data_IF_128077190409
#
_entry.id   IF_128077190409
#
_cell.length_a   1.000
_cell.length_b   1.000
_cell.length_c   1.000
_cell.angle_alpha   90.00
_cell.angle_beta   90.00
_cell.angle_gamma   90.00
#
_symmetry.space_group_name_H-M   'P 1'
#
loop_
_entity.id
_entity.type
_entity.pdbx_description
1 polymer ?
#
# COMPACT_ATOMS: atom_id res chain seq x y z
N UNK A 1 26.22 -45.06 104.48
CA UNK A 1 27.20 -44.21 103.52
C UNK A 1 27.06 -44.36 102.04
N UNK A 2 26.81 -45.94 101.85
CA UNK A 2 26.70 -46.38 100.74
C UNK A 2 25.71 -45.52 99.84
N UNK A 3 24.24 -45.15 100.20
CA UNK A 3 22.94 -45.04 99.74
C UNK A 3 23.42 -43.47 99.81
N UNK A 4 24.04 -42.55 100.29
CA UNK A 4 24.35 -41.02 99.59
C UNK A 4 25.10 -41.09 98.55
N UNK A 5 26.21 -41.94 99.02
CA UNK A 5 27.30 -41.65 97.24
C UNK A 5 26.31 -42.51 96.02
N UNK A 6 25.26 -43.90 96.42
CA UNK A 6 24.51 -43.95 95.29
C UNK A 6 23.73 -42.89 94.83
N UNK A 7 22.82 -42.15 95.48
CA UNK A 7 22.21 -40.91 95.55
C UNK A 7 22.64 -39.99 94.74
N UNK A 8 24.34 -39.54 94.97
CA UNK A 8 24.98 -38.46 94.17
C UNK A 8 25.69 -38.63 92.83
N UNK A 9 25.91 -40.28 92.72
CA UNK A 9 26.34 -40.70 91.38
C UNK A 9 24.95 -40.46 90.29
N UNK A 10 23.25 -41.43 90.97
CA UNK A 10 22.56 -40.47 89.96
C UNK A 10 22.21 -39.47 90.05
N UNK A 11 22.63 -38.30 90.26
CA UNK A 11 22.21 -37.30 90.47
C UNK A 11 23.11 -36.51 89.56
N UNK A 12 24.02 -37.24 89.27
CA UNK A 12 25.75 -36.45 88.45
C UNK A 12 25.02 -36.78 87.11
N UNK A 13 24.84 -38.06 87.28
CA UNK A 13 24.36 -38.61 85.58
C UNK A 13 23.05 -37.93 85.30
N UNK A 14 21.84 -37.81 85.94
CA UNK A 14 20.80 -36.95 85.47
C UNK A 14 21.03 -35.45 85.03
N UNK A 15 22.26 -35.00 85.69
CA UNK A 15 22.83 -33.75 85.29
C UNK A 15 23.76 -33.57 84.38
N UNK A 16 24.07 -34.97 84.18
CA UNK A 16 25.04 -34.66 82.70
C UNK A 16 24.06 -34.82 81.69
N UNK A 17 23.14 -36.08 81.70
CA UNK A 17 21.83 -36.39 80.91
C UNK A 17 21.09 -34.66 80.21
N UNK A 18 20.69 -33.84 81.19
CA UNK A 18 20.61 -32.62 81.06
C UNK A 18 21.03 -31.49 80.10
N UNK A 19 22.86 -31.68 80.91
CA UNK A 19 24.01 -30.82 80.09
C UNK A 19 23.28 -30.93 78.70
N UNK A 20 23.79 -32.41 78.37
CA UNK A 20 23.68 -32.73 76.73
C UNK A 20 22.48 -32.78 76.16
N UNK A 21 21.23 -32.65 76.42
CA UNK A 21 20.04 -32.26 75.83
C UNK A 21 20.31 -30.51 76.00
N UNK A 22 20.54 -30.02 76.92
CA UNK A 22 20.39 -28.74 76.28
C UNK A 22 21.49 -28.59 75.22
N UNK A 23 22.60 -28.98 75.07
CA UNK A 23 23.60 -28.96 74.31
C UNK A 23 23.06 -29.30 72.69
N UNK A 24 22.25 -30.41 72.86
CA UNK A 24 21.20 -30.43 71.45
C UNK A 24 20.67 -29.82 71.04
N UNK A 25 19.30 -29.18 71.94
CA UNK A 25 18.57 -28.27 71.87
C UNK A 25 19.25 -27.24 70.95
N UNK A 26 20.06 -26.90 71.96
CA UNK A 26 21.46 -25.25 71.17
C UNK A 26 21.54 -25.71 70.03
N UNK A 27 21.75 -26.90 69.49
CA UNK A 27 22.73 -26.69 68.22
C UNK A 27 21.80 -27.07 67.67
N UNK A 28 20.32 -27.40 67.56
CA UNK A 28 18.95 -27.18 66.82
C UNK A 28 18.56 -26.05 66.30
N UNK A 29 18.74 -25.56 67.62
CA UNK A 29 18.10 -24.31 67.49
C UNK A 29 19.02 -23.29 66.54
N UNK A 30 20.11 -23.14 66.61
CA UNK A 30 21.36 -22.43 65.68
C UNK A 30 20.95 -22.53 64.30
N UNK A 31 20.87 -24.32 64.59
CA UNK A 31 20.67 -25.04 62.77
C UNK A 31 19.10 -24.02 62.08
N UNK A 32 17.98 -24.15 63.11
CA UNK A 32 16.71 -23.75 62.87
C UNK A 32 17.17 -22.33 62.12
N UNK A 33 17.59 -21.55 63.19
CA UNK A 33 18.05 -19.79 62.94
C UNK A 33 18.72 -20.09 61.47
N UNK A 34 19.43 -19.95 61.31
CA UNK A 34 20.59 -20.10 60.28
C UNK A 34 19.73 -20.39 58.63
N UNK A 35 18.87 -21.38 59.08
CA UNK A 35 17.56 -21.99 57.80
C UNK A 35 17.01 -20.80 57.52
N UNK A 36 16.21 -20.36 58.77
CA UNK A 36 15.22 -19.15 58.88
C UNK A 36 15.77 -17.62 57.87
N UNK A 37 17.35 -17.40 58.32
CA UNK A 37 18.05 -16.35 57.68
C UNK A 37 18.40 -16.71 56.37
N UNK A 38 18.38 -17.98 55.64
CA UNK A 38 19.16 -18.32 54.61
C UNK A 38 17.64 -18.24 53.61
N UNK A 39 16.52 -18.11 53.81
CA UNK A 39 14.91 -18.47 53.61
C UNK A 39 14.32 -17.04 53.13
N UNK A 40 14.96 -16.24 54.88
CA UNK A 40 14.56 -14.74 54.52
C UNK A 40 15.06 -14.10 53.15
N UNK A 41 17.28 -14.59 53.03
CA UNK A 41 17.40 -13.85 52.30
C UNK A 41 16.96 -14.50 50.37
N UNK A 42 16.49 -15.77 50.25
CA UNK A 42 16.15 -15.88 49.31
C UNK A 42 14.49 -15.62 49.01
N UNK A 43 13.63 -15.27 50.06
CA UNK A 43 12.29 -14.27 50.11
C UNK A 43 12.46 -13.14 49.62
N UNK A 44 13.83 -12.16 49.92
CA UNK A 44 13.77 -10.69 49.39
C UNK A 44 14.76 -10.82 48.33
N UNK A 45 15.09 -11.95 47.68
CA UNK A 45 15.30 -12.07 46.14
C UNK A 45 14.60 -12.31 45.23
N UNK A 46 14.14 -13.09 45.54
CA UNK A 46 12.44 -13.52 45.15
C UNK A 46 11.50 -12.17 44.91
N UNK A 47 11.39 -11.77 45.78
CA UNK A 47 10.37 -10.02 45.85
C UNK A 47 11.43 -9.01 44.84
N UNK A 48 12.42 -9.10 44.95
CA UNK A 48 13.08 -7.95 44.13
C UNK A 48 13.06 -8.51 42.71
N UNK A 49 12.96 -9.93 42.13
CA UNK A 49 13.22 -10.28 40.87
C UNK A 49 11.56 -10.32 40.73
N UNK A 50 10.55 -10.43 41.11
CA UNK A 50 8.84 -10.30 41.35
C UNK A 50 8.95 -8.75 40.37
N UNK A 51 9.37 -7.84 41.25
CA UNK A 51 9.42 -6.40 41.35
C UNK A 51 10.17 -6.07 39.61
N UNK A 52 11.11 -6.66 39.83
CA UNK A 52 11.74 -6.34 37.97
C UNK A 52 10.97 -6.65 37.17
N UNK A 53 10.50 -8.04 37.25
CA UNK A 53 9.70 -8.91 36.32
C UNK A 53 8.31 -7.87 36.10
N UNK A 54 7.50 -7.36 36.96
CA UNK A 54 6.85 -6.21 36.95
C UNK A 54 6.70 -5.16 36.25
N UNK A 55 8.03 -4.44 36.31
CA UNK A 55 8.27 -3.16 35.64
C UNK A 55 8.65 -3.79 34.18
N UNK A 56 9.40 -4.73 33.91
CA UNK A 56 9.34 -5.28 32.08
C UNK A 56 7.97 -5.40 31.72
N UNK A 57 7.18 -6.12 32.72
CA UNK A 57 5.74 -6.53 31.55
C UNK A 57 5.06 -5.46 31.21
N UNK A 58 5.58 -4.02 32.29
CA UNK A 58 4.54 -2.74 31.98
C UNK A 58 5.43 -2.20 31.10
N UNK A 59 6.67 -1.91 30.73
CA UNK A 59 7.20 -1.89 30.01
C UNK A 59 6.96 -2.49 28.44
N UNK A 60 6.90 -3.47 28.71
CA UNK A 60 6.49 -4.13 26.88
C UNK A 60 4.90 -4.13 26.51
N UNK A 61 4.50 -3.70 27.63
CA UNK A 61 3.03 -3.47 27.63
C UNK A 61 2.70 -2.18 27.19
N UNK A 62 3.49 -1.55 27.27
CA UNK A 62 3.58 -0.08 26.48
C UNK A 62 4.34 -0.16 25.18
N UNK A 63 5.63 -0.45 24.87
CA UNK A 63 5.84 -1.10 23.44
C UNK A 63 4.85 -2.23 22.47
N UNK A 64 4.25 -2.58 22.97
CA UNK A 64 2.92 -3.47 22.35
C UNK A 64 1.46 -2.37 21.97
N UNK A 65 1.64 -1.22 22.85
CA UNK A 65 0.38 -0.58 22.42
C UNK A 65 1.18 0.61 21.43
N UNK A 66 2.21 0.97 21.04
CA UNK A 66 3.10 1.65 20.24
C UNK A 66 3.10 1.16 19.03
N UNK A 67 3.45 -0.24 18.95
CA UNK A 67 3.21 -1.21 17.88
C UNK A 67 1.81 -0.90 17.32
N UNK A 68 0.65 -1.51 18.50
CA UNK A 68 -0.45 -1.45 17.56
C UNK A 68 -0.84 -0.24 16.98
N UNK A 69 -0.52 0.92 17.92
CA UNK A 69 -0.52 2.32 17.17
C UNK A 69 -0.11 2.45 15.80
N UNK A 70 0.86 1.91 15.39
CA UNK A 70 2.04 1.89 14.07
C UNK A 70 1.00 1.48 13.18
N UNK A 71 0.35 -0.26 13.81
CA UNK A 71 -0.13 -0.86 12.73
C UNK A 71 -1.49 -0.89 12.34
N UNK A 72 -1.84 0.48 13.27
CA UNK A 72 -3.38 0.71 12.85
C UNK A 72 -3.28 2.36 11.98
N UNK A 73 -2.29 2.99 12.20
CA UNK A 73 -1.90 4.11 10.87
C UNK A 73 -1.30 3.56 10.10
N UNK A 74 -1.13 2.01 9.83
CA UNK A 74 -0.51 1.67 8.47
C UNK A 74 -1.57 1.10 7.78
N UNK A 75 -2.85 0.30 8.47
CA UNK A 75 -4.00 0.10 7.62
C UNK A 75 -4.83 0.95 7.24
N UNK A 76 -4.88 1.91 7.96
CA UNK A 76 -5.93 3.09 7.31
C UNK A 76 -5.44 3.68 6.08
N UNK A 77 -3.65 3.79 6.03
CA UNK A 77 -3.20 4.21 4.68
C UNK A 77 -3.44 3.38 3.53
N UNK A 78 -3.34 2.08 4.10
CA UNK A 78 -3.10 1.27 3.20
C UNK A 78 -4.92 1.34 2.47
N UNK A 79 -6.08 1.04 3.24
CA UNK A 79 -7.28 1.70 2.93
C UNK A 79 -7.60 2.83 1.90
N UNK A 80 -6.85 3.89 2.86
CA UNK A 80 -6.65 5.00 1.79
C UNK A 80 -6.49 4.76 0.29
N UNK A 81 -5.43 4.44 0.22
CA UNK A 81 -4.77 3.85 -1.38
C UNK A 81 -5.61 3.24 -2.26
N UNK A 82 -6.21 1.72 -1.76
CA UNK A 82 -6.61 1.26 -2.23
C UNK A 82 -8.23 1.71 -2.58
N UNK A 83 -8.74 2.41 -2.03
CA UNK A 83 -9.68 3.35 -2.76
C UNK A 83 -9.39 4.22 -3.66
N UNK A 84 -8.48 4.99 -3.74
CA UNK A 84 -7.51 5.54 -4.76
C UNK A 84 -7.51 5.08 -5.81
N UNK A 85 -6.46 3.66 -6.17
CA UNK A 85 -6.45 2.88 -6.88
C UNK A 85 -7.70 2.18 -7.57
N UNK A 86 -8.65 2.13 -6.76
CA UNK A 86 -10.12 1.92 -7.17
C UNK A 86 -10.55 3.27 -8.26
N UNK A 87 -10.71 4.12 -7.80
CA UNK A 87 -11.06 5.50 -8.16
C UNK A 87 -10.02 5.51 -9.88
N UNK A 88 -8.99 5.81 -9.74
CA UNK A 88 -8.38 5.68 -10.98
C UNK A 88 -8.59 4.58 -12.06
N UNK A 89 -8.79 3.47 -11.16
CA UNK A 89 -9.41 2.25 -12.43
C UNK A 89 -10.23 2.61 -13.09
N UNK A 90 -11.18 3.31 -12.20
CA UNK A 90 -12.82 3.92 -12.62
C UNK A 90 -12.64 4.85 -13.62
N UNK A 91 -11.86 5.79 -13.89
CA UNK A 91 -11.29 6.86 -14.63
C UNK A 91 -10.57 6.31 -15.47
N UNK A 92 -9.54 5.14 -15.81
CA UNK A 92 -9.04 4.61 -16.93
C UNK A 92 -10.04 4.05 -17.52
N UNK A 93 -11.00 3.46 -17.00
CA UNK A 93 -11.87 2.10 -17.51
C UNK A 93 -13.12 3.21 -19.18
N UNK A 94 -13.47 4.74 -18.23
CA UNK A 94 -13.98 5.52 -18.67
C UNK A 94 -12.82 6.24 -19.75
N UNK A 95 -11.89 6.27 -19.83
CA UNK A 95 -11.09 7.37 -20.90
C UNK A 95 -11.27 6.15 -21.65
N UNK A 96 -10.63 4.94 -21.73
CA UNK A 96 -10.84 3.50 -22.61
C UNK A 96 -12.00 4.02 -23.23
N UNK A 97 -13.61 3.65 -22.78
CA UNK A 97 -14.25 3.71 -23.30
C UNK A 97 -14.64 5.09 -24.58
N UNK A 98 -14.53 6.29 -23.83
CA UNK A 98 -14.22 7.70 -24.65
C UNK A 98 -13.48 7.41 -25.90
N UNK A 99 -12.39 7.10 -26.02
CA UNK A 99 -10.97 6.76 -26.80
C UNK A 99 -11.80 6.17 -27.62
N UNK A 100 -12.53 4.57 -27.47
CA UNK A 100 -13.11 4.23 -28.62
C UNK A 100 -14.32 4.94 -29.13
N UNK A 101 -15.18 5.43 -28.14
CA UNK A 101 -15.65 5.69 -29.18
C UNK A 101 -16.11 6.99 -29.86
N UNK A 102 -14.68 8.01 -29.62
CA UNK A 102 -14.11 8.97 -30.41
C UNK A 102 -13.53 8.11 -32.06
N UNK A 103 -12.54 6.85 -31.69
CA UNK A 103 -12.31 6.49 -32.61
C UNK A 103 -13.23 6.00 -33.92
N UNK A 104 -14.77 5.10 -33.35
CA UNK A 104 -15.44 5.35 -33.84
C UNK A 104 -15.92 6.17 -34.86
N UNK A 105 -16.00 7.42 -34.23
CA UNK A 105 -16.74 8.96 -35.06
C UNK A 105 -16.02 9.35 -35.69
N UNK A 106 -14.30 8.55 -35.49
CA UNK A 106 -13.59 9.22 -36.48
C UNK A 106 -13.36 9.07 -38.03
N UNK A 107 -13.82 7.54 -37.57
CA UNK A 107 -13.82 6.12 -38.94
C UNK A 107 -15.43 6.71 -39.89
N UNK A 108 -15.94 6.96 -38.97
CA UNK A 108 -17.73 7.59 -39.59
C UNK A 108 -17.72 8.71 -40.34
N UNK A 109 -16.90 9.55 -39.54
CA UNK A 109 -16.58 11.28 -40.62
C UNK A 109 -15.24 10.66 -41.51
N UNK A 110 -14.90 10.21 -41.44
CA UNK A 110 -14.10 9.38 -43.12
C UNK A 110 -14.50 8.97 -43.55
N UNK A 111 -15.44 7.82 -43.39
CA UNK A 111 -16.31 7.25 -44.42
C UNK A 111 -17.45 8.14 -45.05
N UNK A 112 -17.83 8.98 -44.12
CA UNK A 112 -18.68 9.98 -44.74
C UNK A 112 -18.18 11.02 -45.99
N UNK A 113 -17.19 11.89 -45.16
CA UNK A 113 -16.29 12.94 -46.49
C UNK A 113 -15.84 11.58 -47.86
N UNK A 114 -15.20 10.84 -47.54
CA UNK A 114 -14.90 10.17 -48.58
C UNK A 114 -15.83 9.56 -49.66
N UNK A 115 -17.62 9.06 -49.11
CA UNK A 115 -18.65 9.29 -50.05
C UNK A 115 -18.93 10.69 -50.54
N UNK A 116 -18.82 11.60 -50.10
CA UNK A 116 -18.94 13.11 -50.92
C UNK A 116 -17.88 13.20 -51.63
N UNK A 117 -16.75 12.82 -51.70
CA UNK A 117 -15.88 13.14 -52.67
C UNK A 117 -16.09 12.28 -53.52
N UNK A 118 -16.38 11.08 -53.68
CA UNK A 118 -17.12 9.96 -54.49
C UNK A 118 -17.99 10.46 -55.50
N UNK A 119 -19.07 11.24 -54.69
CA UNK A 119 -20.39 11.59 -55.33
C UNK A 119 -20.17 12.97 -56.35
N UNK A 120 -18.95 13.67 -55.60
CA UNK A 120 -18.39 15.07 -56.25
C UNK A 120 -17.55 14.61 -57.72
N UNK A 121 -16.64 13.80 -57.44
CA UNK A 121 -15.68 13.12 -58.51
C UNK A 121 -17.07 12.73 -59.76
N UNK A 122 -18.05 12.00 -59.41
CA UNK A 122 -18.90 11.18 -60.25
C UNK A 122 -19.50 12.36 -61.40
N UNK A 123 -20.52 13.59 -60.66
CA UNK A 123 -20.95 14.83 -60.89
C UNK A 123 -19.95 15.51 -61.88
N UNK A 124 -18.60 15.83 -61.93
CA UNK A 124 -17.70 15.93 -62.31
C UNK A 124 -17.20 15.54 -63.66
N UNK A 125 -17.42 13.89 -63.36
CA UNK A 125 -16.90 13.27 -64.55
C UNK A 125 -18.24 13.25 -65.91
N UNK A 126 -19.09 13.22 -65.33
CA UNK A 126 -20.89 13.13 -65.78
C UNK A 126 -20.56 14.54 -66.60
N UNK A 127 -20.15 15.88 -66.14
CA UNK A 127 -20.43 17.23 -67.00
C UNK A 127 -19.14 17.14 -67.68
N UNK A 128 -17.79 16.26 -67.34
CA UNK A 128 -17.12 16.61 -68.63
C UNK A 128 -17.31 15.51 -69.88
N UNK A 129 -17.96 14.33 -69.63
CA UNK A 129 -18.61 13.59 -70.41
C UNK A 129 -20.00 14.40 -71.52
N UNK A 130 -20.40 15.25 -70.65
CA UNK A 130 -21.55 15.58 -71.75
C UNK A 130 -20.70 17.51 -72.21
N UNK A 131 -19.81 17.75 -72.16
CA UNK A 131 -19.27 18.64 -72.78
C UNK A 131 -18.07 18.39 -73.80
N UNK A 132 -17.81 16.84 -73.92
CA UNK A 132 -17.19 16.07 -74.78
C UNK A 132 -18.25 15.71 -76.11
N UNK A 133 -19.33 15.12 -75.67
CA UNK A 133 -20.22 14.92 -76.34
C UNK A 133 -20.74 16.21 -76.95
N UNK A 134 -21.47 17.43 -76.18
CA UNK A 134 -21.55 18.67 -77.23
C UNK A 134 -20.39 19.00 -78.53
N UNK A 135 -19.34 18.70 -78.20
CA UNK A 135 -18.17 18.97 -78.68
C UNK A 135 -17.67 18.56 -79.79
N UNK A 136 -18.35 17.10 -79.90
CA UNK A 136 -18.30 16.30 -81.19
C UNK A 136 -19.22 16.23 -82.16
N UNK A 137 -20.16 16.76 -81.69
CA UNK A 137 -21.63 17.09 -82.09
C UNK A 137 -21.70 18.46 -83.04
N UNK A 138 -20.71 18.99 -82.81
CA UNK A 138 -20.30 20.69 -83.45
C UNK A 138 -19.72 20.62 -84.18
N UNK A 139 -20.08 19.79 -85.58
CA UNK A 139 -19.04 19.76 -86.38
C UNK A 139 -19.55 21.15 -87.68
N UNK A 140 -18.87 22.34 -87.87
CA UNK A 140 -19.09 22.98 -88.60
C UNK A 140 -17.91 24.85 -88.31
N UNK A 141 -17.08 24.67 -88.91
CA UNK A 141 -16.29 25.85 -88.69
C UNK A 141 -17.09 27.30 -89.27
N UNK A 142 -15.99 27.93 -88.70
CA UNK A 142 -15.65 28.87 -89.72
C UNK A 142 -14.08 29.64 -88.68
N UNK A 143 -12.94 30.18 -89.56
CA UNK A 143 -12.70 31.29 -89.30
C UNK A 143 -12.93 32.97 -88.90
N UNK A 144 -12.15 33.76 -87.90
CA UNK A 144 -12.48 35.11 -88.09
C UNK A 144 -10.73 35.73 -87.12
N UNK A 145 -10.04 35.85 -87.75
CA UNK A 145 -8.94 36.79 -87.34
C UNK A 145 -9.91 38.84 -87.19
N UNK A 146 -10.01 39.10 -86.23
CA UNK A 146 -9.34 40.55 -86.64
C UNK A 146 -8.94 41.19 -85.71
N UNK A 147 -7.99 42.39 -85.81
CA UNK A 147 -7.16 43.40 -85.04
C UNK A 147 -8.10 45.11 -84.78
N UNK A 148 -6.93 45.36 -84.02
CA UNK A 148 -7.07 46.93 -83.67
C UNK A 148 -8.13 47.40 -83.27
N UNK A 149 -7.91 48.38 -81.99
CA UNK A 149 -7.84 50.01 -82.16
C UNK A 149 -9.20 50.57 -81.95
N UNK A 150 -9.14 51.19 -80.51
CA UNK A 150 -8.94 52.50 -79.95
C UNK A 150 -10.58 53.61 -80.62
N UNK A 151 -10.89 54.46 -79.33
CA UNK A 151 -11.47 55.53 -79.22
C UNK A 151 -12.47 55.84 -78.77
N UNK A 152 -13.22 55.99 -77.46
CA UNK A 152 -13.72 57.20 -77.21
C UNK A 152 -15.61 57.33 -78.28
N UNK A 153 -16.62 57.23 -77.18
CA UNK A 153 -17.93 58.23 -77.28
C UNK A 153 -18.41 57.73 -76.34
N UNK A 154 -18.56 58.99 -75.26
CA UNK A 154 -19.22 59.42 -74.15
C UNK A 154 -20.78 58.69 -74.11
N UNK A 155 -21.27 59.19 -72.54
CA UNK A 155 -22.67 58.98 -72.23
C UNK A 155 -22.88 58.43 -70.77
N UNK A 156 -22.97 58.94 -69.75
CA UNK A 156 -23.66 59.28 -68.78
C UNK A 156 -24.12 57.46 -68.20
N UNK A 157 -23.55 56.76 -66.68
CA UNK A 157 -24.59 56.15 -66.04
C UNK A 157 -24.00 56.74 -64.74
N UNK A 158 -25.73 56.93 -64.18
CA UNK A 158 -26.16 57.76 -63.08
C UNK A 158 -25.51 56.71 -62.01
N UNK A 159 -24.55 57.30 -60.83
CA UNK A 159 -24.34 56.95 -59.71
C UNK A 159 -25.79 56.49 -58.97
N UNK A 160 -25.59 54.89 -58.91
CA UNK A 160 -26.10 54.14 -57.69
C UNK A 160 -25.33 53.41 -56.84
N UNK A 161 -25.52 53.70 -55.54
CA UNK A 161 -25.05 53.61 -54.53
C UNK A 161 -25.08 51.92 -53.66
N UNK A 162 -23.59 51.44 -53.81
CA UNK A 162 -24.26 50.92 -52.79
C UNK A 162 -22.22 50.43 -52.01
N UNK A 163 -21.55 51.78 -51.22
CA UNK A 163 -20.76 51.58 -50.43
C UNK A 163 -21.70 51.01 -48.87
N UNK A 164 -21.75 49.83 -48.56
CA UNK A 164 -22.06 49.32 -47.24
C UNK A 164 -21.07 48.52 -47.06
N UNK A 165 -19.48 49.79 -46.55
CA UNK A 165 -19.08 49.68 -45.41
C UNK A 165 -19.58 48.83 -44.28
N UNK A 166 -20.25 47.87 -43.93
CA UNK A 166 -20.66 47.26 -42.98
C UNK A 166 -19.68 47.56 -41.55
N UNK A 167 -19.78 47.87 -40.65
CA UNK A 167 -19.29 48.34 -39.38
C UNK A 167 -19.18 47.07 -38.83
N UNK A 168 -18.79 46.11 -39.47
CA UNK A 168 -18.62 44.54 -38.81
C UNK A 168 -16.95 43.60 -38.90
N UNK A 169 -16.48 44.70 -39.08
CA UNK A 169 -14.61 44.66 -38.11
C UNK A 169 -14.39 44.54 -37.11
N UNK A 170 -15.00 45.80 -36.19
CA UNK A 170 -14.87 45.85 -34.96
C UNK A 170 -15.06 44.26 -33.80
N UNK A 171 -16.49 43.68 -34.18
CA UNK A 171 -16.80 42.55 -33.09
C UNK A 171 -16.10 41.55 -33.56
N UNK A 172 -15.95 41.19 -34.82
CA UNK A 172 -14.37 40.44 -35.36
C UNK A 172 -12.91 40.43 -35.10
N UNK A 173 -12.97 41.50 -34.85
CA UNK A 173 -11.24 41.75 -34.02
C UNK A 173 -11.59 41.37 -32.65
N UNK A 174 -12.75 42.01 -31.54
CA UNK A 174 -12.83 41.83 -30.24
C UNK A 174 -12.68 40.44 -29.89
N UNK A 175 -13.40 39.24 -30.73
CA UNK A 175 -13.59 38.48 -30.60
C UNK A 175 -12.34 37.56 -31.03
N UNK A 176 -11.85 37.88 -31.90
CA UNK A 176 -10.13 37.56 -32.26
C UNK A 176 -9.01 37.70 -30.88
N UNK A 177 -8.95 38.71 -30.69
CA UNK A 177 -8.19 39.42 -29.86
C UNK A 177 -8.64 38.40 -28.46
N UNK A 178 -10.17 38.60 -27.95
CA UNK A 178 -10.12 37.72 -26.60
C UNK A 178 -9.96 36.26 -26.50
N UNK A 179 -9.75 35.94 -27.83
CA UNK A 179 -9.69 34.35 -27.82
C UNK A 179 -7.90 34.19 -28.06
N UNK A 180 -7.30 35.16 -28.13
CA UNK A 180 -5.91 34.96 -28.73
C UNK A 180 -5.17 35.21 -27.25
N UNK A 181 -5.95 36.24 -26.27
CA UNK A 181 -5.47 36.10 -24.75
C UNK A 181 -5.64 35.24 -23.86
N UNK A 182 -7.21 34.78 -24.78
CA UNK A 182 -7.13 32.89 -23.39
C UNK A 182 -6.50 31.88 -24.02
N UNK A 183 -5.71 32.14 -25.22
CA UNK A 183 -4.86 31.38 -25.83
C UNK A 183 -3.38 31.59 -25.25
N UNK A 184 -2.81 32.90 -25.03
CA UNK A 184 -2.06 33.17 -24.22
C UNK A 184 -1.84 32.95 -22.53
N UNK A 185 -2.72 33.11 -21.78
CA UNK A 185 -2.82 32.64 -20.28
C UNK A 185 -2.81 31.12 -20.53
N UNK A 186 -3.68 30.04 -21.62
CA UNK A 186 -3.19 28.98 -21.41
C UNK A 186 -1.80 28.21 -21.73
N UNK A 187 -1.51 29.07 -22.69
CA UNK A 187 0.32 29.02 -22.55
C UNK A 187 1.30 29.29 -21.61
N UNK A 188 0.69 30.16 -21.01
CA UNK A 188 1.67 30.74 -19.49
C UNK A 188 1.29 29.56 -18.75
N UNK A 189 0.33 29.56 -18.07
CA UNK A 189 0.40 28.31 -17.79
C UNK A 189 0.34 26.40 -17.54
N UNK A 190 0.74 26.67 -19.02
CA UNK A 190 1.25 25.25 -19.55
C UNK A 190 2.72 25.82 -19.26
N UNK A 191 3.45 26.80 -19.21
CA UNK A 191 4.69 26.79 -19.18
C UNK A 191 4.91 26.61 -17.61
N UNK A 192 4.17 27.45 -17.01
CA UNK A 192 4.08 27.04 -15.28
C UNK A 192 3.98 25.73 -14.89
N UNK A 193 3.27 24.85 -15.23
CA UNK A 193 2.54 23.40 -14.96
C UNK A 193 4.07 22.62 -15.37
N UNK A 194 4.41 22.91 -16.79
CA UNK A 194 6.02 22.05 -17.02
C UNK A 194 7.02 22.89 -15.82
N UNK A 195 7.50 23.67 -15.70
CA UNK A 195 8.51 24.39 -14.48
C UNK A 195 8.09 23.58 -13.54
N UNK A 196 6.67 23.09 -12.67
CA UNK A 196 6.73 22.81 -11.73
C UNK A 196 7.32 20.94 -11.59
N UNK A 197 6.49 20.65 -12.64
CA UNK A 197 6.43 19.16 -13.22
C UNK A 197 8.49 19.05 -13.27
N UNK A 198 9.15 19.79 -13.72
CA UNK A 198 10.91 19.63 -13.64
C UNK A 198 11.18 19.39 -12.23
N UNK A 199 10.87 20.36 -11.15
CA UNK A 199 11.65 20.42 -9.98
C UNK A 199 10.33 19.44 -9.23
N UNK A 200 9.53 19.11 -9.38
CA UNK A 200 9.07 17.70 -8.74
C UNK A 200 10.22 16.31 -9.48
N UNK A 201 10.48 16.32 -11.16
CA UNK A 201 11.00 15.05 -11.20
C UNK A 201 12.59 15.22 -10.66
N UNK A 202 12.77 16.18 -10.43
CA UNK A 202 13.88 16.41 -10.06
C UNK A 202 14.28 15.77 -8.50
N UNK A 203 13.11 16.22 -7.54
CA UNK A 203 12.73 15.66 -6.51
C UNK A 203 13.10 14.40 -6.65
N UNK A 204 11.95 13.61 -7.29
CA UNK A 204 12.09 12.26 -6.95
C UNK A 204 13.20 11.64 -7.16
N UNK A 205 14.16 12.03 -8.39
CA UNK A 205 15.41 11.83 -8.35
C UNK A 205 16.09 11.43 -7.45
N UNK A 206 16.06 12.21 -6.65
CA UNK A 206 16.79 12.55 -5.27
C UNK A 206 16.43 11.25 -4.28
N UNK A 207 15.21 11.67 -4.47
CA UNK A 207 14.76 10.46 -2.94
C UNK A 207 15.01 8.63 -3.80
N UNK A 208 14.86 8.64 -4.49
CA UNK A 208 15.19 7.81 -5.68
C UNK A 208 16.77 7.10 -5.16
N UNK A 209 17.80 8.11 -5.38
CA UNK A 209 19.04 8.22 -4.89
C UNK A 209 19.48 8.29 -3.50
N UNK A 210 18.13 8.60 -2.74
CA UNK A 210 18.87 8.17 -1.07
C UNK A 210 17.60 7.01 -0.58
N UNK A 211 16.87 6.34 -1.41
CA UNK A 211 16.04 4.61 -1.33
C UNK A 211 17.51 4.32 -1.78
N UNK A 212 17.96 4.35 -2.66
CA UNK A 212 19.34 3.11 -3.30
C UNK A 212 19.94 3.35 -1.90
N UNK A 213 20.94 4.14 -1.67
CA UNK A 213 21.83 4.27 -1.11
C UNK A 213 21.65 3.48 0.65
N UNK A 214 20.33 3.44 0.89
CA UNK A 214 20.17 3.30 2.58
C UNK A 214 19.56 1.67 2.06
N UNK A 215 19.08 1.64 1.01
CA UNK A 215 19.04 -0.11 0.23
C UNK A 215 20.22 -0.81 0.49
N UNK A 216 21.50 -0.14 0.01
CA UNK A 216 23.31 -0.67 0.19
C UNK A 216 23.47 -0.59 1.51
N UNK A 217 23.06 0.23 2.54
CA UNK A 217 23.76 0.08 3.86
C UNK A 217 22.36 -0.80 5.17
N UNK A 218 21.71 -1.13 4.34
CA UNK A 218 20.56 -2.05 5.22
C UNK A 218 21.21 -3.61 4.94
N UNK A 219 21.29 -4.18 3.74
CA UNK A 219 21.34 -5.40 3.02
C UNK A 219 22.80 -5.29 2.38
N UNK A 220 23.82 -4.90 2.93
CA UNK A 220 25.17 -5.47 2.29
C UNK A 220 25.60 -6.76 2.02
N UNK A 221 25.17 -7.57 2.18
CA UNK A 221 25.42 -9.10 2.68
C UNK A 221 24.48 -10.41 1.54
N UNK A 222 23.07 -9.50 1.51
CA UNK A 222 21.98 -9.95 0.48
C UNK A 222 22.74 -9.48 -0.90
N UNK A 223 23.26 -8.47 -1.12
CA UNK A 223 23.53 -7.59 -2.36
C UNK A 223 25.00 -8.48 -3.15
N UNK A 224 25.86 -9.42 -1.84
CA UNK A 224 26.85 -10.10 -2.25
C UNK A 224 26.82 -11.74 -2.42
N UNK A 225 25.50 -11.90 -1.79
CA UNK A 225 25.24 -13.52 -2.03
C UNK A 225 24.42 -13.42 -3.81
N UNK A 226 24.68 -14.36 -4.16
CA UNK A 226 24.40 -14.62 -5.76
C UNK A 226 22.68 -14.97 -5.55
N UNK A 227 21.60 -14.52 -6.84
CA UNK A 227 20.61 -14.75 -6.93
C UNK A 227 19.89 -16.09 -6.31
N UNK A 228 20.57 -16.94 -6.50
CA UNK A 228 20.20 -18.65 -7.02
C UNK A 228 20.83 -19.28 -5.41
N UNK A 229 21.44 -18.85 -4.56
CA UNK A 229 21.78 -18.94 -2.74
C UNK A 229 20.56 -18.36 -2.66
N UNK A 230 20.24 -17.50 -2.54
CA UNK A 230 19.35 -16.52 -1.93
C UNK A 230 18.01 -17.22 -2.60
N UNK A 231 17.99 -17.35 -4.10
CA UNK A 231 16.56 -18.19 -3.59
C UNK A 231 16.34 -20.17 -3.26
N UNK A 232 17.08 -20.52 -2.81
CA UNK A 232 17.35 -21.62 -2.25
C UNK A 232 17.05 -21.56 -0.60
N UNK A 233 17.68 -20.16 -0.30
CA UNK A 233 17.35 -20.19 1.37
C UNK A 233 16.13 -19.74 1.46
N UNK A 234 15.34 -18.37 0.60
CA UNK A 234 14.26 -18.35 0.17
C UNK A 234 12.79 -19.19 0.33
N UNK A 235 13.27 -20.24 -0.34
CA UNK A 235 12.90 -21.71 -0.35
C UNK A 235 12.70 -23.28 0.63
N UNK A 236 14.07 -22.81 1.24
CA UNK A 236 14.10 -23.64 2.83
C UNK A 236 13.32 -22.86 3.88
N UNK A 237 13.23 -21.18 3.94
CA UNK A 237 12.25 -20.86 5.20
C UNK A 237 11.06 -21.25 4.35
N UNK A 238 10.48 -20.97 3.57
CA UNK A 238 9.19 -21.36 2.94
C UNK A 238 8.71 -22.72 3.65
N UNK A 239 9.67 -23.75 3.73
CA UNK A 239 9.65 -24.84 3.43
C UNK A 239 9.49 -25.23 5.31
N UNK A 240 10.68 -24.43 6.33
CA UNK A 240 10.79 -24.29 8.20
C UNK A 240 9.36 -23.84 8.29
N UNK A 241 8.71 -22.84 7.10
CA UNK A 241 7.88 -22.16 7.70
C UNK A 241 6.16 -23.60 7.79
N UNK A 242 6.30 -24.02 6.82
CA UNK A 242 5.40 -25.19 6.62
C UNK A 242 5.46 -25.94 7.53
N UNK A 243 6.78 -26.54 8.11
CA UNK A 243 6.78 -27.46 9.20
C UNK A 243 6.83 -27.21 10.57
N UNK A 244 6.89 -26.04 10.88
CA UNK A 244 6.11 -25.25 11.82
C UNK A 244 4.66 -24.96 12.10
N UNK A 245 3.81 -24.78 10.89
CA UNK A 245 2.72 -25.00 11.05
C UNK A 245 2.31 -26.69 11.58
N UNK A 246 2.70 -26.92 10.77
CA UNK A 246 2.24 -28.81 10.74
C UNK A 246 1.85 -29.28 12.65
N UNK A 247 3.81 -28.95 12.70
CA UNK A 247 3.93 -29.22 14.09
C UNK A 247 2.85 -28.61 14.63
N UNK A 248 2.56 -27.26 15.06
CA UNK A 248 1.71 -26.10 15.65
C UNK A 248 -0.27 -27.01 15.38
N UNK A 249 -0.51 -27.64 14.34
CA UNK A 249 -1.36 -28.10 13.86
C UNK A 249 -1.40 -29.78 15.21
N UNK A 250 -0.44 -30.35 14.65
CA UNK A 250 0.13 -31.77 15.30
C UNK A 250 -0.37 -31.06 16.51
N UNK A 251 0.17 -30.14 17.84
CA UNK A 251 0.04 -29.92 19.10
C UNK A 251 -1.41 -29.46 19.13
N UNK A 252 -2.07 -28.97 18.38
CA UNK A 252 -3.82 -28.53 18.68
C UNK A 252 -4.56 -29.62 18.74
N UNK A 253 -3.99 -30.65 18.07
CA UNK A 253 -4.83 -31.94 17.80
C UNK A 253 -4.61 -33.09 18.54
N UNK A 254 -3.20 -32.53 19.64
CA UNK A 254 -2.91 -33.80 20.58
C UNK A 254 -4.12 -32.72 22.08
N UNK A 255 -4.10 -31.76 21.90
CA UNK A 255 -4.78 -30.80 23.20
C UNK A 255 -5.81 -31.26 23.09
N UNK A 256 -6.41 -31.69 21.90
CA UNK A 256 -7.53 -31.71 22.07
C UNK A 256 -7.91 -33.11 22.13
N UNK A 257 -7.24 -34.22 21.77
CA UNK A 257 -7.75 -35.59 22.33
C UNK A 257 -7.43 -35.38 23.72
N UNK A 258 -6.35 -34.69 24.28
CA UNK A 258 -6.52 -34.59 25.70
C UNK A 258 -8.03 -33.95 26.57
N UNK A 259 -8.40 -33.06 25.96
CA UNK A 259 -9.82 -32.50 26.37
C UNK A 259 -10.84 -33.67 26.62
N UNK A 260 -10.93 -34.87 25.33
CA UNK A 260 -11.97 -36.14 25.40
C UNK A 260 -11.80 -36.54 26.61
N UNK A 261 -10.33 -36.66 27.79
CA UNK A 261 -10.23 -37.40 28.41
C UNK A 261 -10.65 -36.98 29.88
N UNK A 262 -11.76 -37.71 30.36
CA UNK A 262 -12.27 -37.63 31.74
C UNK A 262 -12.32 -38.75 32.32
N UNK A 263 -11.81 -38.51 33.47
CA UNK A 263 -11.84 -40.06 34.46
C UNK A 263 -12.34 -39.58 35.69
N UNK A 264 -12.89 -40.51 36.63
CA UNK A 264 -14.34 -40.69 37.68
C UNK A 264 -13.34 -41.60 38.40
N UNK A 265 -12.89 -40.72 39.72
CA UNK A 265 -11.91 -40.80 40.80
C UNK A 265 -13.17 -40.90 42.26
N UNK A 266 -13.33 -42.18 42.80
CA UNK A 266 -13.60 -42.57 43.67
C UNK A 266 -13.18 -41.85 44.65
N UNK A 267 -13.45 -41.59 45.81
CA UNK A 267 -12.64 -41.46 47.26
C UNK A 267 -12.70 -42.35 47.70
N UNK A 268 -11.91 -43.00 49.07
CA UNK A 268 -12.63 -43.86 50.01
C UNK A 268 -13.75 -43.25 50.89
N UNK A 269 -13.78 -41.79 50.84
CA UNK A 269 -15.34 -41.58 51.90
C UNK A 269 -16.30 -41.41 51.26
N UNK A 270 -15.89 -42.34 49.56
CA UNK A 270 -17.36 -42.64 48.90
C UNK A 270 -18.22 -41.33 47.95
N UNK A 271 -17.06 -39.98 48.33
CA UNK A 271 -17.17 -39.38 46.91
C UNK A 271 -16.66 -39.12 45.64
N UNK A 272 -17.33 -38.83 44.77
CA UNK A 272 -17.04 -39.28 42.86
C UNK A 272 -16.53 -37.48 42.60
N UNK A 273 -15.73 -37.67 42.24
CA UNK A 273 -14.96 -36.61 41.57
C UNK A 273 -14.52 -36.84 40.41
N UNK A 274 -15.13 -35.94 39.05
CA UNK A 274 -14.60 -35.98 37.76
C UNK A 274 -13.34 -35.21 37.64
N UNK A 275 -12.40 -35.69 37.11
CA UNK A 275 -10.83 -35.31 36.96
C UNK A 275 -11.37 -34.68 35.02
N UNK A 276 -11.25 -33.74 34.76
CA UNK A 276 -11.05 -33.39 33.40
C UNK A 276 -10.41 -32.00 32.87
N UNK A 277 -9.21 -31.63 31.55
CA UNK A 277 -8.55 -30.58 31.93
C UNK A 277 -9.41 -29.56 31.67
N UNK A 278 -9.76 -28.61 31.84
CA UNK A 278 -10.35 -27.24 31.52
C UNK A 278 -9.12 -26.70 31.34
N UNK A 279 -8.98 -26.12 29.73
CA UNK A 279 -7.89 -24.69 29.59
C UNK A 279 -9.17 -23.66 29.18
N UNK A 280 -9.14 -23.04 30.55
CA UNK A 280 -10.06 -21.71 30.04
C UNK A 280 -8.62 -20.72 30.32
N UNK A 281 -8.35 -20.24 28.83
CA UNK A 281 -7.39 -18.98 29.33
C UNK A 281 -8.21 -18.08 28.50
#
# INVERSE_FOLDING_TARGET
MEDYLQYMRTLRSQMNDVEDQAAKISAEEESLLTAIRSMEKDLDSAKSDAKKLKEGIEEMVKEKGQICTGILAKQRKIASLESDSSTLLQTLELIQREKVNLSAKIVEKRAYYAQVFKDMDSELQQQQEWFNAQRSGGGLGVHGVFDGQTAEAGGKSIIDSCLTVNNQDSDTRNSTMTKLDSVKAKLSETARMKSELVVENNKMYQLLEQAKCRAKDLMPDLLKMDFKTLDEEYNALLSDKAGEFEYAQSLQLQIEKLKGISHLIKCSCGMEFRVAMDLYA
#
